data_IF_184149344625
#
_entry.id   IF_184149344625
#
_cell.length_a   1.000
_cell.length_b   1.000
_cell.length_c   1.000
_cell.angle_alpha   90.00
_cell.angle_beta   90.00
_cell.angle_gamma   90.00
#
_symmetry.space_group_name_H-M   'P 1'
#
loop_
_entity.id
_entity.type
_entity.pdbx_description
1 polymer ?
#
# COMPACT_ATOMS: atom_id res chain seq x y z
N UNK A 1 -4.77 -21.35 -12.03
CA UNK A 1 -3.68 -21.27 -10.95
C UNK A 1 -3.12 -20.31 -10.57
N UNK A 2 -3.49 -19.83 -9.41
CA UNK A 2 -2.79 -18.19 -8.94
C UNK A 2 -1.45 -18.63 -8.77
N UNK A 3 -0.52 -18.34 -9.41
CA UNK A 3 1.07 -18.00 -8.74
C UNK A 3 1.13 -17.52 -7.40
N UNK A 4 1.75 -17.96 -6.33
CA UNK A 4 1.85 -17.60 -5.10
C UNK A 4 2.95 -16.05 -5.32
N UNK A 5 2.63 -15.14 -5.34
CA UNK A 5 3.17 -13.83 -4.79
C UNK A 5 3.75 -13.19 -4.18
N UNK A 6 4.89 -13.84 -4.15
CA UNK A 6 5.23 -12.49 -2.38
C UNK A 6 5.66 -11.54 -2.51
N UNK A 7 5.45 -10.71 -1.43
CA UNK A 7 5.46 -9.10 -1.40
C UNK A 7 6.58 -8.74 0.00
N UNK A 8 7.97 -8.84 -1.17
CA UNK A 8 9.26 -8.61 -0.35
C UNK A 8 9.48 -7.22 0.14
N UNK A 9 8.87 -6.37 -0.32
CA UNK A 9 9.14 -4.75 -0.05
C UNK A 9 7.95 -4.16 0.93
N UNK A 10 8.75 -3.30 2.03
CA UNK A 10 7.65 -3.27 3.30
C UNK A 10 8.17 -1.52 3.15
N UNK A 11 6.95 -1.02 3.57
CA UNK A 11 6.84 0.54 3.99
C UNK A 11 6.19 0.78 5.12
N UNK A 12 6.59 1.53 6.31
CA UNK A 12 5.17 2.21 7.08
C UNK A 12 5.35 3.37 7.49
N UNK A 13 4.58 4.04 8.61
CA UNK A 13 4.35 4.87 8.80
C UNK A 13 3.36 4.96 10.03
N UNK A 14 4.47 6.28 11.17
CA UNK A 14 3.36 5.83 12.25
C UNK A 14 2.86 7.35 12.69
N UNK A 15 1.55 7.06 12.92
CA UNK A 15 0.75 8.00 13.49
C UNK A 15 1.83 9.20 14.37
N UNK A 16 0.79 10.23 13.92
CA UNK A 16 1.59 11.91 14.99
C UNK A 16 1.16 11.75 16.59
N UNK A 17 2.09 11.59 17.60
CA UNK A 17 1.70 11.67 18.68
C UNK A 17 0.28 12.68 19.03
N UNK A 18 0.53 13.96 18.22
CA UNK A 18 -0.92 14.59 18.70
C UNK A 18 -2.04 14.69 17.91
N UNK A 19 -2.41 13.39 17.42
CA UNK A 19 -3.75 12.78 16.39
C UNK A 19 -3.97 13.57 15.16
N UNK A 20 -2.62 13.91 14.27
CA UNK A 20 -2.67 14.08 13.10
C UNK A 20 -2.48 13.17 12.17
N UNK A 21 -2.72 13.25 10.89
CA UNK A 21 -3.09 12.27 9.89
C UNK A 21 -1.64 12.17 9.65
N UNK A 22 -0.83 11.02 9.20
CA UNK A 22 0.32 10.55 8.13
C UNK A 22 -0.31 9.87 7.09
N UNK A 23 0.26 10.48 5.93
CA UNK A 23 -0.57 10.15 4.69
C UNK A 23 0.90 9.25 3.47
N UNK A 24 0.94 8.06 3.27
CA UNK A 24 1.77 7.95 2.32
C UNK A 24 1.18 7.60 1.03
N UNK A 25 1.88 8.21 -0.14
CA UNK A 25 1.55 8.23 -1.50
C UNK A 25 2.41 7.81 -2.24
N UNK A 26 2.03 6.61 -2.88
CA UNK A 26 2.34 5.66 -3.77
C UNK A 26 2.40 6.28 -5.48
N UNK A 27 2.96 6.65 -5.90
CA UNK A 27 2.83 6.74 -7.53
C UNK A 27 3.76 5.82 -8.52
N UNK A 28 2.77 5.43 -8.59
CA UNK A 28 2.84 3.94 -9.80
C UNK A 28 3.27 4.18 -11.29
N UNK A 29 3.05 5.23 -11.94
CA UNK A 29 3.20 5.94 -13.07
C UNK A 29 2.17 4.97 -13.93
N UNK A 30 1.40 3.69 -13.28
CA UNK A 30 -0.19 3.30 -13.99
C UNK A 30 -1.47 3.99 -13.93
N UNK A 31 -1.56 5.40 -13.31
CA UNK A 31 -2.58 5.50 -12.59
C UNK A 31 -3.53 5.98 -13.58
N UNK A 32 -2.97 6.33 -15.21
CA UNK A 32 -4.09 6.42 -15.68
C UNK A 32 -4.70 5.80 -16.89
N UNK A 33 -4.85 4.05 -16.97
CA UNK A 33 -4.67 3.11 -18.07
C UNK A 33 -5.00 1.87 -17.09
N UNK A 34 -4.75 1.91 -15.85
CA UNK A 34 -4.57 0.35 -15.12
C UNK A 34 -5.88 -0.73 -14.61
N UNK A 35 -6.26 -1.84 -14.61
CA UNK A 35 -7.73 -2.36 -14.64
C UNK A 35 -6.91 -2.69 -12.48
N UNK A 36 -7.03 -2.52 -11.60
CA UNK A 36 -7.09 -2.30 -10.79
C UNK A 36 -7.92 -3.35 -9.82
N UNK A 37 -8.01 -4.73 -8.95
CA UNK A 37 -8.86 -5.26 -8.13
C UNK A 37 -8.61 -4.97 -7.27
N UNK A 38 -9.73 -4.56 -6.18
CA UNK A 38 -9.36 -4.26 -4.78
C UNK A 38 -9.99 -5.74 -3.49
N UNK A 39 -9.56 -5.70 -2.97
CA UNK A 39 -9.91 -6.82 -1.89
C UNK A 39 -9.62 -6.29 -1.05
N UNK A 40 -10.87 -5.87 0.34
CA UNK A 40 -10.95 -5.02 1.19
C UNK A 40 -11.19 -6.16 2.27
N UNK A 41 -10.63 -6.38 3.12
CA UNK A 41 -10.92 -7.27 4.56
C UNK A 41 -10.88 -6.00 5.88
N UNK A 42 -12.39 -5.86 6.48
CA UNK A 42 -12.85 -5.00 7.26
C UNK A 42 -12.96 -6.00 8.60
N UNK A 43 -12.11 -6.07 9.47
CA UNK A 43 -12.23 -6.32 10.93
C UNK A 43 -12.96 -5.24 11.46
N UNK A 44 -13.92 -5.23 11.93
CA UNK A 44 -14.34 -4.00 12.51
C UNK A 44 -15.42 -4.86 13.80
N UNK A 45 -14.98 -4.72 15.21
CA UNK A 45 -15.57 -4.47 16.26
C UNK A 45 -15.81 -2.88 17.55
N UNK A 46 -14.75 -2.00 16.13
CA UNK A 46 -15.89 -0.72 16.42
C UNK A 46 -15.38 -0.24 15.39
N UNK A 47 -14.45 -0.55 14.64
CA UNK A 47 -13.26 0.28 13.18
C UNK A 47 -12.63 -0.62 13.03
N UNK A 48 -11.71 -1.63 13.91
CA UNK A 48 -10.59 -2.28 13.67
C UNK A 48 -9.26 -2.27 12.28
N UNK A 49 -8.42 -3.08 11.89
CA UNK A 49 -7.36 -3.04 11.13
C UNK A 49 -7.91 -2.83 9.77
N UNK A 50 -7.52 -2.12 8.91
CA UNK A 50 -8.71 -2.19 7.25
C UNK A 50 -7.01 -2.21 6.63
N UNK A 51 -7.47 -3.44 6.50
CA UNK A 51 -6.75 -4.41 5.13
C UNK A 51 -6.94 -4.20 3.94
N UNK A 52 -6.41 -3.40 2.83
CA UNK A 52 -6.50 -3.73 1.12
C UNK A 52 -5.62 -4.04 0.68
N UNK A 53 -6.26 -5.14 -0.28
CA UNK A 53 -5.29 -5.85 -1.51
C UNK A 53 -5.27 -5.02 -2.77
N UNK A 54 -4.87 -4.58 -3.72
CA UNK A 54 -4.80 -4.38 -4.68
C UNK A 54 -4.06 -5.16 -6.31
N UNK A 55 -4.56 -5.34 -6.89
CA UNK A 55 -4.16 -6.18 -8.35
C UNK A 55 -4.29 -5.54 -9.08
N UNK A 56 -3.01 -4.97 -9.57
CA UNK A 56 -2.73 -4.32 -10.80
C UNK A 56 -2.72 -5.11 -11.94
N UNK A 57 -3.43 -4.68 -13.16
CA UNK A 57 -3.13 -5.88 -14.32
C UNK A 57 -2.13 -5.86 -14.89
N UNK A 58 -1.32 -4.89 -14.60
CA UNK A 58 0.27 -4.93 -15.03
C UNK A 58 1.22 -5.87 -13.78
N UNK A 59 0.62 -6.51 -13.03
CA UNK A 59 1.00 -7.43 -12.22
C UNK A 59 1.71 -7.08 -11.18
N UNK A 60 2.10 -5.90 -10.77
CA UNK A 60 1.76 -5.42 -8.98
C UNK A 60 0.91 -5.51 -8.71
N UNK A 61 1.48 -6.25 -6.70
CA UNK A 61 0.42 -6.16 -6.53
C UNK A 61 0.87 -5.54 -5.14
N UNK A 62 -0.14 -5.12 -4.18
CA UNK A 62 -0.08 -4.13 -3.08
C UNK A 62 -0.96 -4.67 -2.14
N UNK A 63 -0.52 -4.69 -0.97
CA UNK A 63 -1.23 -5.13 0.65
C UNK A 63 -0.93 -3.69 1.40
N UNK A 64 -2.13 -3.50 2.26
CA UNK A 64 -2.19 -2.38 3.06
C UNK A 64 -2.48 -2.69 4.15
N UNK A 65 -2.19 -2.14 5.35
CA UNK A 65 -2.75 -2.56 6.56
C UNK A 65 -2.92 -1.44 7.13
N UNK A 66 -3.75 -0.70 7.60
CA UNK A 66 -3.97 0.55 8.22
C UNK A 66 -4.63 0.29 9.73
N UNK A 67 -4.22 0.79 10.74
CA UNK A 67 -4.39 0.89 12.48
C UNK A 67 -4.59 2.00 12.94
N UNK A 68 -5.02 2.16 14.15
CA UNK A 68 -4.88 3.61 14.73
C UNK A 68 -3.80 4.48 14.70
N UNK A 69 -2.54 3.62 15.03
CA UNK A 69 -1.74 3.78 15.21
C UNK A 69 -0.29 4.25 14.25
N UNK A 70 -0.62 3.29 12.85
CA UNK A 70 0.43 2.91 12.12
C UNK A 70 0.21 2.48 10.78
N UNK A 71 0.44 2.67 9.89
CA UNK A 71 -0.05 2.31 7.95
C UNK A 71 1.02 1.66 7.33
N UNK A 72 0.90 0.26 7.09
CA UNK A 72 1.97 -0.28 6.19
C UNK A 72 1.48 -0.94 5.24
N UNK A 73 2.32 -0.71 4.36
CA UNK A 73 2.07 -1.29 3.53
C UNK A 73 3.59 -2.12 2.63
N UNK A 74 3.04 -3.30 2.22
CA UNK A 74 4.05 -4.15 1.44
C UNK A 74 3.70 -4.61 0.02
N UNK A 75 4.48 -4.93 -0.89
CA UNK A 75 4.69 -4.50 -2.47
C UNK A 75 5.88 -5.79 -3.07
N UNK A 76 5.21 -6.55 -4.38
CA UNK A 76 6.06 -7.48 -4.67
C UNK A 76 6.97 -6.72 -5.93
N UNK A 77 7.02 -5.30 -5.91
CA UNK A 77 7.71 -4.55 -6.56
C UNK A 77 8.56 -3.32 -5.63
N UNK A 78 9.88 -2.93 -6.04
CA UNK A 78 10.24 -2.28 -5.13
C UNK A 78 9.48 -0.39 -5.33
N UNK A 79 9.54 0.56 -4.22
CA UNK A 79 9.27 1.90 -4.43
C UNK A 79 10.56 2.49 -3.79
N UNK A 80 10.94 3.82 -3.90
CA UNK A 80 11.68 4.55 -3.65
C UNK A 80 11.37 6.10 -2.87
N UNK A 81 11.52 6.09 -1.68
CA UNK A 81 11.51 7.47 -0.91
C UNK A 81 11.94 8.71 -2.00
N UNK A 82 11.23 9.93 -2.36
CA UNK A 82 11.89 10.77 -2.57
C UNK A 82 11.77 12.02 -1.95
N UNK A 83 12.55 12.99 -2.09
CA UNK A 83 12.66 14.45 -1.48
C UNK A 83 11.69 14.98 -1.53
N UNK A 84 10.52 14.63 -2.21
CA UNK A 84 8.77 15.12 -2.56
C UNK A 84 8.32 14.59 -1.27
N UNK A 85 8.62 13.65 -0.43
CA UNK A 85 7.48 12.93 -0.09
C UNK A 85 6.92 11.88 -0.41
N UNK A 86 7.06 11.48 -1.97
CA UNK A 86 6.19 10.52 -2.34
C UNK A 86 7.24 9.35 -2.62
N UNK A 87 6.50 8.06 -2.46
CA UNK A 87 7.33 6.81 -3.05
C UNK A 87 6.84 6.63 -4.96
N UNK A 88 7.64 6.20 -5.49
CA UNK A 88 7.79 6.12 -6.76
C UNK A 88 7.86 4.68 -6.94
N UNK A 89 7.13 4.27 -7.66
CA UNK A 89 7.42 3.01 -8.24
C UNK A 89 8.97 2.76 -8.96
N UNK A 90 10.30 1.92 -8.63
CA UNK A 90 11.02 1.66 -9.37
C UNK A 90 11.04 0.85 -10.50
N UNK A 91 10.88 1.66 -11.59
CA UNK A 91 10.55 1.03 -13.05
C UNK A 91 12.22 0.20 -12.87
N UNK A 92 12.40 -1.29 -14.02
CA UNK A 92 13.12 -1.49 -14.13
C UNK A 92 13.40 -1.03 -15.72
#
# INVERSE_FOLDING_TARGET
MFEHIKLEYYYSVSAPATGGETTMTFKTGYDDSVKVKDYIINDDIKRGPIERFEVFSTGLVMFHRDTASLGETYSNMPFELHDDGIFYLVSD
#
